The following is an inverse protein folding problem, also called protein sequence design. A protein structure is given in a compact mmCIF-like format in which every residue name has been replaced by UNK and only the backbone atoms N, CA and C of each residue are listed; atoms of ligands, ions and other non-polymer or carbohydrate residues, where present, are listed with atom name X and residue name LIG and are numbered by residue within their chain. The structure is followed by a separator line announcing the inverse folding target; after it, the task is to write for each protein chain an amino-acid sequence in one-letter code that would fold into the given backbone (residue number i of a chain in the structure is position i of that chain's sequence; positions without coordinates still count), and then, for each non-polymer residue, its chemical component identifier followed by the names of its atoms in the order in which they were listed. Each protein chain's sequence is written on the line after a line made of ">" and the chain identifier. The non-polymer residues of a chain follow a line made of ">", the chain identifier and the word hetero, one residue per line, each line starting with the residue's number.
data_IF_820219766727
#
_entry.id   IF_820219766727
#
_cell.length_a   1.000
_cell.length_b   1.000
_cell.length_c   1.000
_cell.angle_alpha   90.00
_cell.angle_beta   90.00
_cell.angle_gamma   90.00
#
_symmetry.space_group_name_H-M   'P 1'
#
loop_
_entity.id
_entity.type
_entity.pdbx_description
1 polymer ?
#
# COMPACT_ATOMS: atom_id res chain seq x y z
N UNK A 1 1.66 -6.81 -22.11
CA UNK A 1 2.41 -6.24 -21.64
C UNK A 1 2.04 -5.08 -20.63
N UNK A 2 3.06 -5.30 -19.72
CA UNK A 2 2.20 -4.14 -18.47
C UNK A 2 2.66 -2.50 -18.70
N UNK A 3 1.74 -1.99 -18.85
CA UNK A 3 2.01 -0.50 -19.66
C UNK A 3 2.22 0.86 -18.24
N UNK A 4 1.10 -0.31 -17.02
CA UNK A 4 0.51 0.79 -15.87
C UNK A 4 0.92 -0.15 -14.44
N UNK A 5 2.09 0.14 -13.51
CA UNK A 5 1.70 -0.05 -12.66
C UNK A 5 0.81 0.68 -11.38
N UNK A 6 0.06 0.54 -11.31
CA UNK A 6 -0.71 1.32 -9.96
C UNK A 6 -0.36 0.71 -8.67
N UNK A 7 0.25 0.21 -7.87
CA UNK A 7 0.54 0.10 -6.89
C UNK A 7 1.77 -0.16 -6.59
N UNK A 8 2.79 0.75 -6.16
CA UNK A 8 4.10 1.15 -5.65
C UNK A 8 4.41 2.05 -4.21
N UNK A 9 5.20 1.49 -3.76
CA UNK A 9 5.73 2.25 -2.22
C UNK A 9 6.83 2.65 -2.62
N UNK A 10 7.31 4.03 -1.43
CA UNK A 10 8.12 5.07 -2.06
C UNK A 10 9.37 4.39 -0.63
N UNK A 11 10.44 5.54 -0.52
CA UNK A 11 10.98 5.44 1.03
C UNK A 11 9.88 6.22 2.10
N UNK A 12 9.11 7.31 1.04
CA UNK A 12 8.24 7.75 2.17
C UNK A 12 7.44 7.36 3.23
N UNK A 13 7.33 5.83 2.65
CA UNK A 13 6.73 4.44 3.39
C UNK A 13 7.45 4.06 4.31
N UNK A 14 7.64 2.07 3.44
CA UNK A 14 8.30 1.64 3.48
C UNK A 14 9.17 0.41 2.33
N UNK A 15 8.73 1.73 1.34
CA UNK A 15 9.62 1.06 -0.17
C UNK A 15 11.04 1.37 -0.04
N UNK A 16 11.60 1.38 -1.05
CA UNK A 16 12.87 1.45 -1.27
C UNK A 16 13.15 2.88 -2.49
N UNK A 17 12.22 2.93 -3.43
CA UNK A 17 12.40 3.88 -4.65
C UNK A 17 11.81 5.68 -3.64
N UNK A 18 12.68 6.51 -4.67
CA UNK A 18 12.45 7.58 -3.94
C UNK A 18 11.88 8.11 -5.77
N UNK A 19 11.04 9.13 -6.07
CA UNK A 19 9.93 9.68 -6.78
C UNK A 19 11.49 9.87 -8.35
N UNK A 20 12.58 9.77 -8.04
CA UNK A 20 12.92 9.58 -9.24
C UNK A 20 13.80 8.65 -9.69
N UNK A 21 14.24 7.58 -8.91
CA UNK A 21 14.49 6.02 -8.67
C UNK A 21 13.08 5.61 -9.38
N UNK A 22 12.18 6.14 -8.95
CA UNK A 22 10.95 5.17 -9.36
C UNK A 22 10.82 5.43 -10.96
N UNK A 23 11.06 6.98 -11.40
CA UNK A 23 10.66 7.29 -12.90
C UNK A 23 11.70 6.67 -13.36
N UNK A 24 13.11 6.69 -13.03
CA UNK A 24 14.24 5.49 -13.65
C UNK A 24 13.91 4.36 -14.01
N UNK A 25 13.25 3.51 -12.71
CA UNK A 25 12.86 2.38 -13.24
C UNK A 25 11.49 1.98 -13.94
N UNK A 26 10.79 3.00 -14.21
CA UNK A 26 9.91 2.79 -15.10
C UNK A 26 10.26 2.72 -16.43
N UNK A 27 11.15 3.97 -16.57
CA UNK A 27 11.80 3.71 -18.05
C UNK A 27 12.36 2.48 -18.48
N UNK A 28 13.13 2.07 -17.73
CA UNK A 28 14.06 0.65 -17.88
C UNK A 28 13.42 -0.36 -17.85
N UNK A 29 11.83 -0.59 -17.41
CA UNK A 29 11.28 -1.30 -17.51
C UNK A 29 9.89 -1.39 -18.68
N UNK A 30 10.18 -0.09 -19.20
CA UNK A 30 9.14 -0.15 -20.03
C UNK A 30 7.87 0.15 -19.84
N UNK A 31 7.97 0.55 -18.27
CA UNK A 31 6.49 0.65 -17.81
C UNK A 31 6.24 2.44 -17.67
N UNK A 32 4.78 3.02 -18.49
CA UNK A 32 4.74 4.41 -18.78
C UNK A 32 3.92 4.96 -17.82
N UNK A 33 3.26 4.28 -16.74
CA UNK A 33 2.54 4.90 -16.03
C UNK A 33 2.96 3.94 -14.73
N UNK A 34 3.22 5.11 -13.11
CA UNK A 34 3.31 4.60 -12.42
C UNK A 34 2.47 5.16 -11.29
N UNK A 35 1.99 4.38 -9.93
CA UNK A 35 0.96 5.07 -8.93
C UNK A 35 2.09 5.16 -7.61
N UNK A 36 1.97 6.46 -7.38
CA UNK A 36 2.34 6.63 -5.85
C UNK A 36 1.92 6.36 -4.59
N UNK A 37 1.44 4.86 -3.97
CA UNK A 37 0.30 4.46 -2.90
C UNK A 37 1.35 4.11 -1.48
N UNK A 38 2.28 5.17 -1.20
CA UNK A 38 2.54 4.93 -0.16
C UNK A 38 1.10 4.75 1.46
N UNK A 39 1.57 3.89 2.05
CA UNK A 39 1.33 3.13 3.25
C UNK A 39 0.56 4.81 4.46
N UNK A 40 -0.66 4.87 4.24
CA UNK A 40 -1.34 5.59 5.20
C UNK A 40 -0.82 7.43 4.95
N UNK A 41 -0.14 7.56 4.40
CA UNK A 41 0.28 9.06 3.89
C UNK A 41 0.13 9.27 1.76
N UNK A 42 -0.06 10.37 2.17
CA UNK A 42 0.22 10.97 0.77
C UNK A 42 1.72 11.68 0.32
N UNK A 43 2.20 11.35 -0.63
CA UNK A 43 3.86 11.66 -1.26
C UNK A 43 3.81 13.25 -0.87
N UNK A 44 4.50 13.62 0.23
CA UNK A 44 4.89 15.25 0.08
C UNK A 44 5.27 16.00 -1.30
N UNK A 45 5.75 15.68 -2.47
CA UNK A 45 6.22 16.15 -3.36
C UNK A 45 5.41 15.94 -4.36
N UNK A 46 4.44 15.15 -4.49
CA UNK A 46 3.41 15.24 -4.92
C UNK A 46 2.28 16.46 -4.64
N UNK A 47 2.05 17.28 -5.59
CA UNK A 47 1.04 18.43 -5.25
C UNK A 47 -0.21 18.36 -6.16
N UNK A 48 -0.28 17.59 -6.89
CA UNK A 48 -1.59 17.56 -8.28
C UNK A 48 -1.77 16.02 -8.77
N UNK A 49 -3.04 15.42 -8.90
CA UNK A 49 -3.37 14.19 -9.00
C UNK A 49 -2.55 13.35 -10.29
N UNK A 50 -2.13 14.26 -10.91
CA UNK A 50 -1.14 13.27 -11.87
C UNK A 50 0.16 14.47 -12.10
N UNK A 51 1.35 13.59 -12.41
CA UNK A 51 3.28 14.24 -12.72
C UNK A 51 3.20 13.40 -13.76
N UNK A 52 3.83 14.59 -14.90
CA UNK A 52 4.46 13.83 -15.99
C UNK A 52 5.82 14.17 -16.12
N UNK A 53 6.72 13.16 -15.54
CA UNK A 53 8.47 13.24 -15.68
C UNK A 53 9.50 12.36 -16.38
N UNK A 54 9.48 12.88 -17.53
CA UNK A 54 10.79 12.20 -18.17
C UNK A 54 9.70 11.06 -19.02
N UNK A 55 8.82 11.79 -19.63
CA UNK A 55 7.67 10.87 -20.50
C UNK A 55 7.35 9.43 -19.53
N UNK A 56 6.88 9.32 -18.19
CA UNK A 56 6.35 8.30 -17.65
C UNK A 56 5.23 8.88 -16.46
N UNK A 57 4.06 9.05 -16.65
CA UNK A 57 3.03 9.57 -15.94
C UNK A 57 3.31 9.18 -14.36
N UNK A 58 3.17 10.01 -13.01
CA UNK A 58 3.16 9.37 -11.82
C UNK A 58 1.82 10.23 -11.54
N UNK A 59 0.83 9.12 -11.17
CA UNK A 59 -0.25 9.28 -10.22
C UNK A 59 0.12 9.50 -9.14
N UNK A 60 -0.57 10.23 -8.00
CA UNK A 60 -0.17 10.45 -6.82
C UNK A 60 -1.96 9.75 -6.16
N UNK A 61 -1.33 8.89 -5.59
CA UNK A 61 -1.95 7.50 -4.79
C UNK A 61 -1.89 8.02 -3.08
N UNK A 62 -2.51 6.87 -2.62
CA UNK A 62 -2.19 6.31 -1.53
C UNK A 62 -2.80 5.00 -0.96
N UNK A 63 -2.04 4.38 -0.09
CA UNK A 63 -2.73 3.02 0.23
C UNK A 63 -2.94 3.11 1.82
N UNK A 64 -4.38 3.24 2.11
CA UNK A 64 -4.76 3.78 3.27
C UNK A 64 -5.49 2.05 4.02
N UNK A 65 -5.10 1.76 5.57
CA UNK A 65 -5.64 0.29 5.61
C UNK A 65 -6.37 0.88 6.38
N UNK A 66 -7.46 0.30 6.79
CA UNK A 66 -8.71 0.41 6.94
C UNK A 66 -9.23 -0.85 8.43
N UNK A 67 -10.12 -0.39 9.19
CA UNK A 67 -10.88 -1.50 9.76
C UNK A 67 -12.08 -1.70 9.12
N UNK A 68 -12.30 -3.41 8.89
CA UNK A 68 -13.85 -3.76 8.54
C UNK A 68 -14.39 -4.51 9.38
N UNK A 69 -13.80 -4.06 10.94
CA UNK A 69 -14.27 -5.22 11.59
C UNK A 69 -14.36 -6.63 11.93
N UNK A 70 -14.46 -7.76 10.90
CA UNK A 70 -13.66 -8.91 10.75
C UNK A 70 -12.19 -9.02 10.43
N UNK A 71 -11.66 -8.34 9.74
CA UNK A 71 -10.46 -8.32 9.26
C UNK A 71 -9.74 -6.41 8.88
N UNK A 72 -8.66 -6.02 8.70
CA UNK A 72 -8.26 -4.76 7.93
C UNK A 72 -7.72 -5.47 6.49
N UNK A 73 -8.36 -4.57 6.04
CA UNK A 73 -8.06 -4.39 4.31
C UNK A 73 -7.23 -2.87 3.75
N UNK A 74 -6.51 -2.96 2.82
CA UNK A 74 -6.04 -1.66 2.07
C UNK A 74 -6.98 -1.06 1.04
N UNK A 75 -7.07 0.34 1.22
CA UNK A 75 -7.96 0.60 0.12
C UNK A 75 -6.93 1.64 -0.73
N UNK A 76 -6.47 1.40 -2.06
CA UNK A 76 -5.99 2.65 -2.86
C UNK A 76 -6.78 3.80 -3.22
N UNK A 77 -6.59 4.90 -2.97
CA UNK A 77 -6.89 5.98 -3.55
C UNK A 77 -5.74 6.17 -4.88
N UNK A 78 -6.05 6.42 -5.85
CA UNK A 78 -5.99 7.44 -6.68
C UNK A 78 -6.39 8.96 -7.17
N UNK A 79 -5.52 9.61 -7.79
CA UNK A 79 -5.50 11.00 -8.45
C UNK A 79 -5.91 11.97 -6.95
N UNK A 80 -5.25 11.44 -5.93
CA UNK A 80 -5.16 12.22 -4.83
C UNK A 80 -5.25 13.94 -5.31
N UNK A 81 -6.18 14.39 -4.58
CA UNK A 81 -6.20 16.13 -4.37
C UNK A 81 -6.59 16.26 -2.45
N UNK A 82 -5.11 16.69 -1.88
CA UNK A 82 -5.34 16.74 -0.67
C UNK A 82 -6.40 17.14 0.21
N UNK A 83 -7.04 17.11 0.79
CA UNK A 83 -8.15 17.40 1.97
C UNK A 83 -7.52 17.72 3.50
N UNK A 84 -8.21 18.89 3.84
CA UNK A 84 -8.10 19.07 5.44
C UNK A 84 -8.38 17.84 6.44
N UNK A 85 -9.19 16.84 6.12
CA UNK A 85 -10.10 16.06 6.39
C UNK A 85 -8.79 14.72 5.86
N UNK A 86 -8.40 14.29 5.08
CA UNK A 86 -7.13 13.19 5.00
C UNK A 86 -5.89 13.71 5.57
N UNK A 87 -5.56 15.03 5.19
CA UNK A 87 -4.04 15.33 6.29
C UNK A 87 -4.56 14.80 7.72
N UNK A 88 -5.30 15.12 8.26
CA UNK A 88 -5.39 15.09 9.52
C UNK A 88 -5.84 13.86 10.28
N UNK A 89 -6.30 12.83 9.25
CA UNK A 89 -6.48 11.37 9.48
C UNK A 89 -4.86 10.77 9.43
N UNK A 90 -4.25 11.40 8.47
CA UNK A 90 -3.25 10.50 8.27
C UNK A 90 -2.01 11.16 9.06
N UNK A 91 -2.55 12.55 9.66
CA UNK A 91 -1.20 12.99 10.74
C UNK A 91 -1.26 12.57 12.24
N UNK A 92 -2.95 11.80 11.89
CA UNK A 92 -3.07 10.94 13.15
C UNK A 92 -2.52 9.59 13.51
N UNK A 93 -2.49 8.88 11.97
CA UNK A 93 -1.84 7.21 12.47
C UNK A 93 -0.68 7.56 11.85
N UNK A 94 0.11 8.79 11.67
CA UNK A 94 1.47 8.49 11.37
C UNK A 94 2.07 8.78 13.13
N UNK A 95 1.92 9.53 13.66
CA UNK A 95 2.08 9.86 15.22
C UNK A 95 1.82 8.09 15.98
N UNK A 96 0.51 7.31 15.44
CA UNK A 96 0.56 6.15 16.24
C UNK A 96 1.39 5.20 15.73
N UNK A 97 1.89 5.41 14.18
CA UNK A 97 2.93 4.19 13.67
C UNK A 97 4.63 4.40 14.30
N UNK A 98 4.74 5.83 14.56
CA UNK A 98 6.04 6.04 15.69
C UNK A 98 5.78 5.59 16.93
N UNK A 99 4.92 5.93 17.41
CA UNK A 99 5.03 5.50 19.11
C UNK A 99 4.63 3.80 19.48
N UNK A 100 4.05 3.12 17.98
CA UNK A 100 3.90 1.88 18.13
C UNK A 100 5.54 0.90 17.86
N UNK A 101 6.17 1.81 16.75
CA UNK A 101 7.41 1.30 16.54
C UNK A 101 8.54 1.22 17.17
N UNK A 102 8.41 2.73 18.45
CA UNK A 102 9.07 2.69 19.65
C UNK A 102 8.57 1.36 20.61
N UNK A 103 7.26 1.06 20.99
CA UNK A 103 7.02 -0.28 21.58
C UNK A 103 7.45 -1.26 21.10
N UNK A 104 7.20 -1.51 19.66
CA UNK A 104 7.95 -2.70 19.34
C UNK A 104 8.90 -3.15 19.04
N UNK A 105 9.71 -1.67 19.07
CA UNK A 105 11.52 -2.15 18.77
C UNK A 105 11.66 -2.14 20.84
N UNK A 106 11.21 -1.88 21.66
CA UNK A 106 11.54 -1.89 23.08
C UNK A 106 11.36 -3.34 23.52
N UNK A 107 10.22 -3.78 23.07
CA UNK A 107 9.76 -5.49 22.86
C UNK A 107 11.00 -6.08 22.89
N UNK A 108 11.37 -6.29 21.27
CA UNK A 108 12.64 -6.79 20.32
C UNK A 108 13.56 -6.37 20.90
N UNK A 109 14.17 -5.56 21.41
CA UNK A 109 15.34 -5.58 22.80
C UNK A 109 15.32 -5.56 23.61
N UNK A 110 14.12 -5.97 24.21
CA UNK A 110 13.92 -7.19 25.49
C UNK A 110 14.21 -8.31 25.28
N UNK A 111 13.42 -9.23 24.11
CA UNK A 111 13.24 -10.63 24.01
C UNK A 111 14.80 -10.90 23.49
N UNK A 112 15.44 -10.20 22.66
CA UNK A 112 16.64 -10.41 22.11
C UNK A 112 17.92 -9.71 22.71
N UNK A 113 17.91 -8.71 23.44
CA UNK A 113 18.70 -8.32 23.92
C UNK A 113 19.84 -7.05 23.40
N UNK A 114 19.46 -7.18 22.05
CA UNK A 114 20.10 -6.17 20.89
C UNK A 114 19.58 -4.88 21.13
N UNK A 115 20.50 -3.73 20.54
CA UNK A 115 20.00 -2.71 20.55
C UNK A 115 19.64 -2.26 18.94
N UNK A 116 18.42 -1.93 18.75
CA UNK A 116 17.93 -1.43 17.29
C UNK A 116 18.09 0.35 16.61
N UNK A 117 18.86 0.24 15.74
CA UNK A 117 18.93 1.18 14.75
C UNK A 117 17.97 1.59 13.91
N UNK A 118 16.18 2.34 14.70
CA UNK A 118 15.25 2.12 13.63
C UNK A 118 14.79 3.89 13.70
N UNK A 119 15.11 4.27 12.80
CA UNK A 119 14.55 5.92 12.47
C UNK A 119 12.64 6.14 13.03
N UNK A 120 12.46 6.73 14.03
CA UNK A 120 11.57 6.91 14.64
C UNK A 120 10.60 8.14 13.74
N UNK A 121 10.45 8.16 12.51
CA UNK A 121 9.75 9.18 11.59
C UNK A 121 8.80 8.73 11.17
N UNK A 122 8.03 9.90 10.22
CA UNK A 122 6.45 9.44 9.39
C UNK A 122 6.79 8.22 8.32
N UNK A 123 6.08 7.43 8.03
CA UNK A 123 6.27 6.20 7.19
C UNK A 123 6.85 4.90 8.12
N UNK A 124 7.39 4.86 9.13
CA UNK A 124 7.88 3.84 9.89
C UNK A 124 6.99 2.90 9.97
N UNK A 125 7.61 1.37 10.13
CA UNK A 125 6.52 0.57 10.17
C UNK A 125 7.16 -1.09 10.68
N UNK A 126 6.31 -1.96 10.67
CA UNK A 126 7.10 -3.54 10.85
C UNK A 126 8.44 -3.65 9.38
N UNK A 127 8.17 -3.53 8.72
CA UNK A 127 9.61 -3.86 7.65
C UNK A 127 10.32 -2.53 7.84
N UNK A 128 10.76 -2.16 8.30
CA UNK A 128 11.84 -1.04 9.13
C UNK A 128 12.59 -1.81 10.27
N UNK A 129 11.81 -2.40 10.86
CA UNK A 129 11.93 -2.94 12.69
C UNK A 129 12.72 -4.49 12.33
N UNK A 130 12.25 -4.85 10.74
CA UNK A 130 12.42 -6.38 10.29
C UNK A 130 13.76 -5.84 9.61
N UNK A 131 14.17 -5.46 9.12
CA UNK A 131 15.47 -4.61 8.46
C UNK A 131 16.39 -4.67 9.58
N UNK A 132 16.28 -3.61 10.88
CA UNK A 132 17.32 -3.43 11.57
C UNK A 132 17.55 -4.63 12.59
N UNK A 133 16.39 -5.54 12.53
CA UNK A 133 16.51 -6.70 13.45
C UNK A 133 17.39 -7.81 12.22
N UNK A 134 17.34 -7.89 11.25
CA UNK A 134 18.16 -8.70 10.29
C UNK A 134 19.64 -7.75 10.28
N UNK A 135 19.63 -6.62 10.70
CA UNK A 135 20.76 -6.14 10.46
C UNK A 135 21.95 -6.28 11.78
N UNK A 136 20.79 -6.00 12.31
CA UNK A 136 21.70 -6.24 14.07
C UNK A 136 21.95 -7.71 14.48
N UNK A 137 22.81 -8.04 15.64
CA UNK A 137 23.26 -9.41 15.88
C UNK A 137 22.29 -10.32 16.61
N UNK A 138 20.85 -9.85 16.07
CA UNK A 138 19.96 -10.87 16.35
C UNK A 138 20.02 -11.89 15.32
N UNK A 139 19.58 -13.11 15.96
CA UNK A 139 19.37 -14.77 15.33
C UNK A 139 18.42 -14.37 14.55
N UNK A 140 17.87 -13.81 13.75
CA UNK A 140 16.89 -13.79 12.85
C UNK A 140 16.81 -12.95 11.59
N UNK A 141 16.80 -13.22 10.46
CA UNK A 141 16.28 -12.62 9.31
C UNK A 141 15.18 -11.81 9.13
N UNK A 142 15.38 -10.74 7.90
CA UNK A 142 13.40 -10.56 7.65
C UNK A 142 12.59 -11.06 7.84
N UNK A 143 12.56 -12.51 7.09
CA UNK A 143 11.42 -13.05 7.49
C UNK A 143 11.12 -14.16 8.89
N UNK A 144 12.43 -14.10 9.39
CA UNK A 144 12.67 -14.74 10.90
C UNK A 144 11.96 -13.58 11.84
N UNK A 145 12.21 -12.16 11.38
CA UNK A 145 11.91 -11.14 12.41
C UNK A 145 9.59 -11.20 12.47
N UNK A 146 9.78 -11.80 11.16
CA UNK A 146 8.25 -11.56 10.91
C UNK A 146 7.56 -12.64 11.95
N UNK A 147 8.07 -13.65 11.49
CA UNK A 147 7.72 -14.79 11.97
C UNK A 147 7.80 -15.46 13.50
N UNK A 148 8.72 -14.81 14.11
CA UNK A 148 8.88 -14.88 14.98
C UNK A 148 8.83 -13.54 16.50
N UNK A 149 8.95 -12.81 15.70
CA UNK A 149 8.80 -11.65 16.73
C UNK A 149 7.59 -10.54 16.40
N UNK A 150 7.41 -10.11 15.57
CA UNK A 150 6.75 -8.59 15.46
C UNK A 150 5.55 -9.25 14.11
N UNK A 151 5.44 -10.35 13.47
CA UNK A 151 4.17 -10.80 13.20
C UNK A 151 2.63 -10.76 14.02
N UNK A 152 1.59 -10.57 13.68
CA UNK A 152 0.37 -10.97 14.48
C UNK A 152 0.01 -11.62 15.08
N UNK A 153 0.69 -12.57 15.72
CA UNK A 153 1.18 -13.71 16.75
C UNK A 153 1.88 -13.14 17.58
N UNK A 154 2.77 -12.34 16.92
CA UNK A 154 4.34 -12.79 17.91
C UNK A 154 4.40 -11.85 19.32
N UNK A 155 5.41 -11.91 19.80
CA UNK A 155 5.50 -11.77 20.99
C UNK A 155 5.76 -10.04 21.40
N UNK A 156 6.23 -9.48 20.19
CA UNK A 156 6.51 -7.99 20.15
C UNK A 156 5.39 -7.36 19.38
N UNK A 157 4.49 -8.07 18.95
CA UNK A 157 3.50 -7.33 17.99
C UNK A 157 2.82 -6.08 19.04
N UNK A 158 2.59 -4.96 18.53
CA UNK A 158 1.89 -3.91 18.88
C UNK A 158 1.03 -3.38 17.54
N UNK A 159 -1.05 -3.79 17.92
CA UNK A 159 -2.00 -3.31 16.78
C UNK A 159 -1.85 -1.87 16.87
N UNK A 160 -1.96 -2.03 16.12
CA UNK A 160 -2.36 -0.47 15.39
C UNK A 160 -3.69 0.09 15.10
N UNK A 161 -3.38 1.41 15.55
CA UNK A 161 -4.89 2.10 15.11
C UNK A 161 -5.49 2.64 13.89
N UNK A 162 -6.38 1.84 13.32
CA UNK A 162 -6.83 1.99 11.66
C UNK A 162 -7.93 3.18 11.81
N UNK A 163 -8.46 3.74 10.81
CA UNK A 163 -10.22 4.67 11.20
C UNK A 163 -10.92 3.19 10.25
N UNK A 164 -11.86 3.10 10.16
CA UNK A 164 -13.16 2.55 10.54
C UNK A 164 -13.29 2.14 8.57
N UNK A 165 -14.02 1.29 7.74
CA UNK A 165 -13.78 1.25 6.60
C UNK A 165 -14.54 2.39 6.21
N UNK A 166 -16.00 2.61 6.95
CA UNK A 166 -16.47 3.41 6.18
C UNK A 166 -15.89 5.28 6.35
N UNK A 167 -14.79 5.45 7.41
CA UNK A 167 -14.69 6.92 7.47
C UNK A 167 -13.29 6.40 6.31
N UNK A 168 -12.58 5.39 6.27
CA UNK A 168 -12.08 5.43 5.27
C UNK A 168 -12.41 5.52 3.68
N UNK A 169 -13.31 5.44 3.44
CA UNK A 169 -13.87 4.93 1.95
C UNK A 169 -14.63 6.55 2.46
N UNK A 170 -15.30 7.68 2.66
CA UNK A 170 -15.80 8.79 3.01
C UNK A 170 -14.41 9.89 2.85
N UNK A 171 -13.41 9.41 3.80
CA UNK A 171 -12.23 10.36 3.23
C UNK A 171 -11.30 9.93 1.96
N UNK A 172 -11.48 8.84 1.46
CA UNK A 172 -10.79 8.85 0.31
C UNK A 172 -11.74 8.90 -0.96
N UNK A 173 -12.90 8.99 -0.78
CA UNK A 173 -13.77 9.73 -1.77
C UNK A 173 -13.92 10.77 -1.88
N UNK A 174 -13.50 11.54 -0.75
CA UNK A 174 -13.46 13.14 -0.72
C UNK A 174 -12.29 13.67 -1.43
N UNK A 175 -11.41 12.77 -1.68
CA UNK A 175 -9.70 13.30 -1.59
C UNK A 175 -9.41 12.65 -3.20
N UNK A 176 -9.94 11.72 -3.43
CA UNK A 176 -9.30 10.78 -4.43
C UNK A 176 -10.42 10.93 -5.98
N UNK A 177 -9.62 10.53 -6.98
CA UNK A 177 -10.55 10.14 -8.15
C UNK A 177 -11.19 9.13 -8.40
N UNK A 178 -10.34 8.20 -7.31
CA UNK A 178 -11.48 6.51 -7.58
C UNK A 178 -10.48 5.88 -6.14
N UNK A 179 -11.29 4.90 -5.77
CA UNK A 179 -10.86 4.47 -4.49
C UNK A 179 -11.25 2.76 -5.05
N UNK A 180 -10.18 2.01 -4.30
CA UNK A 180 -10.36 0.41 -4.71
C UNK A 180 -9.88 -0.32 -3.69
N UNK A 181 -10.53 -1.47 -3.68
CA UNK A 181 -9.85 -2.46 -2.44
C UNK A 181 -8.31 -3.23 -3.72
N UNK A 182 -6.61 -2.96 -2.22
CA UNK A 182 -5.66 -3.54 -2.88
C UNK A 182 -5.82 -5.32 -2.18
N UNK A 183 -5.08 -6.51 -3.51
CA UNK A 183 -4.89 -7.46 -3.60
C UNK A 183 -5.98 -8.08 -2.67
N UNK A 184 -6.92 -8.38 -3.13
CA UNK A 184 -8.02 -9.27 -2.24
C UNK A 184 -8.38 -10.68 -2.04
N UNK A 185 -6.98 -11.34 -2.27
CA UNK A 185 -6.55 -12.67 -1.86
C UNK A 185 -5.77 -12.89 -1.31
N UNK A 186 -5.03 -11.87 -0.50
CA UNK A 186 -4.42 -11.36 0.39
C UNK A 186 -4.84 -12.03 1.98
N UNK A 187 -6.27 -11.41 1.82
CA UNK A 187 -6.95 -11.32 3.65
C UNK A 187 -7.18 -12.95 3.61
N UNK A 188 -7.24 -12.73 5.15
CA UNK A 188 -7.71 -14.12 6.00
C UNK A 188 -8.99 -14.33 5.31
N UNK A 189 -10.33 -13.50 4.64
CA UNK A 189 -11.61 -13.91 4.39
C UNK A 189 -11.52 -13.09 2.82
N UNK A 190 -11.17 -13.19 1.77
CA UNK A 190 -11.40 -13.01 0.54
C UNK A 190 -12.53 -12.20 0.61
N UNK A 191 -13.58 -13.17 0.62
CA UNK A 191 -15.16 -13.12 0.34
C UNK A 191 -15.44 -12.19 0.79
N UNK A 192 -15.41 -12.24 1.91
CA UNK A 192 -15.50 -10.79 3.46
C UNK A 192 -14.93 -9.59 2.45
N UNK A 193 -13.80 -9.22 2.39
CA UNK A 193 -13.28 -8.55 1.94
C UNK A 193 -13.77 -7.96 0.61
N UNK A 194 -14.11 -8.73 -0.33
CA UNK A 194 -14.72 -8.37 -1.75
C UNK A 194 -16.14 -7.95 -1.91
N UNK A 195 -17.32 -8.51 -0.48
CA UNK A 195 -18.34 -7.92 -0.18
C UNK A 195 -17.85 -6.20 0.14
N UNK A 196 -17.10 -5.68 0.30
CA UNK A 196 -17.11 -4.35 0.84
C UNK A 196 -17.18 -3.49 -0.60
N UNK A 197 -16.17 -4.27 -1.40
CA UNK A 197 -16.37 -3.55 -3.20
C UNK A 197 -17.63 -2.76 -3.49
N UNK A 198 -19.49 -2.78 -3.17
CA UNK A 198 -20.18 -2.70 -2.86
C UNK A 198 -20.46 -1.04 -2.85
N UNK A 199 -19.36 -0.55 -1.66
CA UNK A 199 -18.89 0.70 -1.55
C UNK A 199 -17.46 1.47 -2.17
N UNK A 200 -17.31 0.66 -3.60
CA UNK A 200 -15.21 1.19 -4.05
C UNK A 200 -16.11 1.23 -5.50
N UNK A 201 -15.06 1.69 -6.07
CA UNK A 201 -15.36 2.14 -7.62
C UNK A 201 -14.45 0.95 -7.88
N UNK A 202 -13.16 0.38 -7.72
CA UNK A 202 -11.88 -0.28 -8.45
C UNK A 202 -11.86 -1.75 -6.79
N UNK A 203 -11.18 -2.78 -7.80
CA UNK A 203 -10.72 -3.29 -7.07
C UNK A 203 -9.15 -4.02 -7.90
N UNK A 204 -8.08 -4.35 -7.49
CA UNK A 204 -7.08 -4.79 -7.75
C UNK A 204 -7.00 -6.01 -8.27
N UNK A 205 -7.09 -6.48 -9.76
CA UNK A 205 -7.11 -7.79 -10.44
C UNK A 205 -5.93 -8.20 -10.97
N UNK A 206 -4.94 -7.37 -11.29
CA UNK A 206 -3.63 -7.60 -11.34
C UNK A 206 -2.76 -7.56 -9.81
N UNK A 207 -2.05 -9.08 -9.36
CA UNK A 207 -1.06 -8.77 -8.36
C UNK A 207 -0.43 -10.00 -8.14
N UNK A 208 0.64 -9.86 -8.33
CA UNK A 208 1.55 -11.12 -7.66
C UNK A 208 1.24 -11.54 -6.40
N UNK A 209 0.56 -12.76 -6.28
CA UNK A 209 0.36 -13.34 -4.99
C UNK A 209 1.71 -14.15 -4.54
N UNK A 210 2.94 -14.29 -5.56
CA UNK A 210 3.64 -15.23 -5.53
C UNK A 210 3.46 -16.66 -5.08
N UNK A 211 1.94 -16.77 -5.62
CA UNK A 211 1.40 -18.31 -5.79
C UNK A 211 0.83 -18.56 -7.06
N UNK A 212 0.27 -19.20 -7.46
CA UNK A 212 -0.94 -19.84 -8.07
C UNK A 212 -2.42 -19.41 -7.13
N UNK A 213 -3.22 -18.43 -7.54
CA UNK A 213 -4.58 -17.61 -6.98
C UNK A 213 -5.94 -18.52 -7.86
N UNK A 214 -7.41 -18.21 -7.50
CA UNK A 214 -8.20 -18.57 -8.59
C UNK A 214 -8.88 -16.96 -7.92
N UNK A 215 -9.14 -16.30 -9.55
CA UNK A 215 -9.20 -15.00 -10.07
C UNK A 215 -10.73 -15.02 -9.80
N UNK A 216 -11.31 -16.47 -9.82
CA UNK A 216 -13.19 -16.44 -9.78
C UNK A 216 -13.69 -15.34 -8.81
N UNK A 217 -13.26 -15.13 -7.62
CA UNK A 217 -14.15 -14.40 -6.73
C UNK A 217 -14.02 -13.38 -7.32
N UNK A 218 -12.91 -12.12 -7.51
CA UNK A 218 -12.59 -11.25 -7.93
C UNK A 218 -13.48 -10.71 -9.40
N UNK A 219 -13.26 -11.69 -10.34
CA UNK A 219 -14.19 -11.42 -11.44
C UNK A 219 -15.80 -11.22 -10.99
N UNK A 220 -16.12 -12.21 -10.42
CA UNK A 220 -17.68 -12.13 -9.90
C UNK A 220 -17.67 -11.07 -9.51
N UNK A 221 -16.97 -9.96 -7.98
CA UNK A 221 -16.97 -8.43 -7.40
C UNK A 221 -17.15 -8.08 -8.34
N UNK A 222 -16.37 -7.90 -10.00
CA UNK A 222 -15.81 -6.73 -10.76
C UNK A 222 -17.38 -6.98 -11.43
N UNK A 223 -18.24 -8.26 -11.97
CA UNK A 223 -19.40 -7.95 -12.21
C UNK A 223 -20.43 -8.07 -11.25
N UNK A 224 -20.81 -8.36 -10.79
CA UNK A 224 -21.62 -7.93 -9.23
C UNK A 224 -21.67 -6.06 -9.38
N UNK A 225 -20.66 -5.57 -8.98
CA UNK A 225 -20.86 -4.00 -8.27
C UNK A 225 -20.27 -3.17 -9.51
N UNK A 226 -19.65 -3.70 -10.91
CA UNK A 226 -19.07 -2.90 -11.96
C UNK A 226 -18.06 -1.92 -11.37
N UNK A 227 -16.98 -2.25 -11.27
CA UNK A 227 -15.81 -2.03 -10.57
C UNK A 227 -15.10 -2.04 -11.57
N UNK A 228 -14.31 -1.00 -11.54
CA UNK A 228 -12.61 -0.57 -12.22
C UNK A 228 -11.59 -1.52 -12.03
N UNK A 229 -10.94 -2.31 -12.98
CA UNK A 229 -9.57 -3.13 -12.92
C UNK A 229 -8.56 -2.07 -13.11
N UNK A 230 -8.51 -2.44 -11.22
CA UNK A 230 -6.55 -1.86 -11.30
C UNK A 230 -5.52 -2.94 -11.25
N UNK A 231 -4.56 -2.89 -11.32
CA UNK A 231 -3.42 -3.59 -10.70
C UNK A 231 -2.10 -3.01 -10.34
N UNK A 232 -0.90 -3.72 -9.85
CA UNK A 232 0.04 -3.16 -9.65
C UNK A 232 1.02 -4.15 -8.60
N UNK A 233 2.00 -4.04 -8.75
CA UNK A 233 3.37 -4.85 -8.04
C UNK A 233 3.32 -5.12 -6.65
N UNK A 234 2.57 -3.87 -5.85
CA UNK A 234 2.53 -3.90 -4.86
C UNK A 234 4.40 -3.85 -3.99
N UNK A 235 5.30 -2.83 -5.12
CA UNK A 235 6.73 -2.94 -5.25
C UNK A 235 6.78 -2.25 -3.38
N UNK A 236 7.76 -2.51 -3.31
CA UNK A 236 8.83 -2.24 -2.12
C UNK A 236 10.32 -2.31 -2.53
N UNK A 237 10.30 -3.03 -3.28
CA UNK A 237 12.01 -3.26 -3.96
C UNK A 237 12.34 -2.23 -5.20
N UNK A 238 13.41 -2.26 -5.86
CA UNK A 238 13.67 -1.49 -7.29
C UNK A 238 12.82 -2.53 -8.34
N UNK A 239 11.93 -2.95 -8.36
CA UNK A 239 11.34 -3.98 -9.24
C UNK A 239 9.86 -3.61 -9.77
N UNK A 240 9.66 -3.25 -11.04
CA UNK A 240 8.45 -2.79 -11.41
C UNK A 240 8.00 -3.85 -12.50
N UNK A 241 6.59 -3.75 -12.62
CA UNK A 241 5.55 -4.13 -13.80
C UNK A 241 5.54 -6.26 -14.03
N UNK A 242 5.76 -6.37 -12.31
CA UNK A 242 5.51 -7.79 -12.08
C UNK A 242 4.21 -7.95 -12.10
N UNK A 243 3.23 -6.93 -12.15
CA UNK A 243 1.51 -6.69 -12.33
C UNK A 243 1.37 -5.63 -12.48
N UNK A 244 0.49 -5.46 -13.22
CA UNK A 244 -0.17 -4.24 -13.66
C UNK A 244 -1.13 -4.04 -15.29
N UNK A 245 -1.66 -3.17 -15.68
CA UNK A 245 -2.61 -3.05 -16.14
C UNK A 245 -1.82 -3.16 -17.66
N UNK A 246 -2.80 -3.55 -18.72
CA UNK A 246 -2.17 -3.74 -20.35
C UNK A 246 -2.56 -2.12 -20.48
N UNK A 247 -2.73 -2.19 -22.15
CA UNK A 247 -2.91 -0.91 -22.58
C UNK A 247 -4.34 -0.47 -22.63
N UNK A 248 -5.24 -1.09 -22.63
CA UNK A 248 -6.64 -0.80 -23.01
C UNK A 248 -7.08 -0.96 -21.66
N UNK A 249 -6.80 -1.77 -20.83
CA UNK A 249 -7.26 -2.15 -19.42
C UNK A 249 -6.77 -0.40 -18.74
N UNK A 250 -5.34 0.01 -18.88
CA UNK A 250 -4.62 1.56 -18.64
C UNK A 250 -5.98 2.56 -18.96
N UNK A 251 -6.46 2.80 -20.16
CA UNK A 251 -7.45 3.31 -20.99
C UNK A 251 -8.66 3.67 -19.89
N UNK A 252 -8.99 1.96 -19.67
CA UNK A 252 -10.70 2.23 -19.00
C UNK A 252 -10.47 3.20 -17.49
N UNK A 253 -9.05 2.92 -16.77
CA UNK A 253 -8.68 3.22 -15.41
C UNK A 253 -8.63 4.47 -15.55
N UNK A 254 -8.22 5.07 -16.58
CA UNK A 254 -7.90 6.38 -16.80
C UNK A 254 -8.93 7.34 -16.97
N UNK A 255 -9.94 6.66 -17.56
CA UNK A 255 -11.26 7.30 -18.21
C UNK A 255 -12.26 7.48 -16.56
N UNK A 256 -12.30 6.28 -15.69
CA UNK A 256 -12.71 6.48 -14.38
C UNK A 256 -12.25 7.29 -13.85
N UNK A 257 -11.08 7.29 -13.31
CA UNK A 257 -10.30 8.55 -12.81
C UNK A 257 -10.12 10.17 -13.30
N UNK A 258 -10.66 10.21 -14.25
CA UNK A 258 -10.65 11.32 -14.86
C UNK A 258 -9.55 12.23 -15.25
N UNK A 259 -8.79 11.48 -16.44
CA UNK A 259 -6.89 11.41 -15.74
C UNK A 259 -6.77 12.28 -17.42
#
# INVERSE_FOLDING_TARGET
>A
MVVADLHTHTTNSDGQFTLETLVAAAREYDVRVVAVTDHDRTHPDLNTPVTHVDGVTVVHGIELRVDAGDQEVDLLGYAVTDTASLGAETDRIQADRIERARKTVALVEAETGVDLDVAFEPGVGRPHVARAVAESDAPYDYEGAFDHLIGDDGPCYVARAVPSFERGVDLLSEACGLVGLAHPLRYGDPEAALALCDRLDAVEYHYDYGREVDLRPVERAIEEYGLTVTGGSDAHDEVLGRAGLDRDEYRAFRNAVSL
#
